data_IF_023502860517
#
_entry.id   IF_023502860517
#
_cell.length_a   1.000
_cell.length_b   1.000
_cell.length_c   1.000
_cell.angle_alpha   90.00
_cell.angle_beta   90.00
_cell.angle_gamma   90.00
#
_symmetry.space_group_name_H-M   'P 1'
#
loop_
_entity.id
_entity.type
_entity.pdbx_description
1 polymer ?
#
# COMPACT_ATOMS: atom_id res chain seq x y z
N UNK A 1 -34.29 7.25 -12.08
CA UNK A 1 -34.41 5.93 -11.71
C UNK A 1 -33.40 4.85 -11.82
N UNK A 2 -33.14 4.13 -10.54
CA UNK A 2 -31.44 3.44 -10.78
C UNK A 2 -32.22 1.98 -11.10
N UNK A 3 -31.82 1.45 -12.17
CA UNK A 3 -32.45 -0.16 -12.03
C UNK A 3 -31.45 -0.98 -11.57
N UNK A 4 -31.75 -1.61 -10.86
CA UNK A 4 -30.47 -2.84 -10.14
C UNK A 4 -30.84 -3.93 -10.83
N UNK A 5 -29.63 -4.74 -10.89
CA UNK A 5 -29.06 -5.79 -11.77
C UNK A 5 -30.28 -7.14 -11.10
N UNK A 6 -30.64 -7.62 -11.65
CA UNK A 6 -31.34 -9.20 -11.04
C UNK A 6 -30.53 -9.73 -10.73
N UNK A 7 -30.44 -10.56 -9.60
CA UNK A 7 -30.27 -11.10 -8.61
C UNK A 7 -30.80 -12.41 -7.99
N UNK A 8 -30.76 -13.73 -9.04
CA UNK A 8 -31.44 -15.07 -9.03
C UNK A 8 -31.50 -15.05 -7.21
N UNK A 9 -32.65 -15.61 -6.44
CA UNK A 9 -33.31 -16.11 -5.55
C UNK A 9 -33.42 -17.69 -5.59
N UNK A 10 -32.44 -18.19 -4.51
CA UNK A 10 -32.91 -19.78 -4.30
C UNK A 10 -33.61 -20.02 -3.44
N UNK A 11 -34.50 -21.15 -3.10
CA UNK A 11 -35.10 -21.38 -1.92
C UNK A 11 -34.60 -22.37 -0.75
N UNK A 12 -33.06 -21.96 -0.75
CA UNK A 12 -32.42 -22.47 0.30
C UNK A 12 -32.67 -22.10 1.87
N UNK A 13 -33.18 -23.19 2.39
CA UNK A 13 -32.92 -22.94 4.13
C UNK A 13 -32.34 -23.94 4.67
N UNK A 14 -31.78 -23.29 5.93
CA UNK A 14 -31.71 -23.73 6.78
C UNK A 14 -32.22 -23.95 7.88
N UNK A 15 -31.97 -24.96 9.25
CA UNK A 15 -32.28 -25.06 10.47
C UNK A 15 -31.34 -24.75 11.48
N UNK A 16 -31.41 -23.72 12.17
CA UNK A 16 -30.41 -23.51 13.74
C UNK A 16 -31.02 -23.63 14.73
N UNK A 17 -30.56 -24.25 15.66
CA UNK A 17 -31.26 -24.47 16.55
C UNK A 17 -32.89 -24.66 16.91
N UNK A 18 -33.65 -25.15 16.01
CA UNK A 18 -34.90 -25.48 15.66
C UNK A 18 -36.02 -24.31 14.82
N UNK A 19 -34.67 -23.55 14.62
CA UNK A 19 -35.31 -22.14 13.79
C UNK A 19 -34.96 -22.50 12.26
N UNK A 20 -36.14 -21.90 11.29
CA UNK A 20 -35.60 -21.32 9.93
C UNK A 20 -35.51 -20.62 9.41
N UNK A 21 -34.08 -20.34 8.61
CA UNK A 21 -33.17 -19.60 7.88
C UNK A 21 -33.07 -19.53 6.61
N UNK A 22 -34.16 -18.63 5.67
CA UNK A 22 -33.63 -18.41 4.26
C UNK A 22 -32.35 -17.89 3.83
N UNK A 23 -31.94 -17.88 3.24
CA UNK A 23 -30.69 -17.74 2.63
C UNK A 23 -30.49 -17.70 0.84
N UNK A 24 -31.56 -16.84 0.48
CA UNK A 24 -31.61 -16.80 -1.21
C UNK A 24 -30.60 -16.50 -1.89
N UNK A 25 -29.26 -15.78 -1.64
CA UNK A 25 -28.45 -15.19 -2.36
C UNK A 25 -27.29 -16.34 -1.63
N UNK A 26 -27.17 -17.40 -1.26
CA UNK A 26 -25.96 -18.63 -0.98
C UNK A 26 -25.23 -18.27 -2.17
N UNK A 27 -25.36 -18.37 -3.52
CA UNK A 27 -24.95 -18.88 -4.91
C UNK A 27 -23.85 -17.72 -4.73
N UNK A 28 -23.61 -16.52 -4.15
CA UNK A 28 -23.01 -15.35 -4.50
C UNK A 28 -21.69 -15.79 -3.40
N UNK A 29 -21.86 -16.89 -2.58
CA UNK A 29 -20.33 -17.24 -1.60
C UNK A 29 -19.57 -17.86 -2.22
N UNK A 30 -19.94 -18.13 -4.16
CA UNK A 30 -19.05 -18.79 -4.50
C UNK A 30 -17.99 -17.90 -5.90
N UNK A 31 -17.33 -17.29 -5.30
CA UNK A 31 -16.24 -16.15 -6.24
C UNK A 31 -16.14 -16.54 -7.40
N UNK A 32 -16.42 -17.67 -7.48
CA UNK A 32 -15.17 -18.13 -9.02
C UNK A 32 -15.96 -18.34 -10.38
N UNK A 33 -17.54 -18.11 -9.61
CA UNK A 33 -18.57 -18.17 -11.05
C UNK A 33 -18.59 -17.02 -11.93
N UNK A 34 -19.03 -17.78 -12.97
CA UNK A 34 -19.24 -16.35 -13.76
C UNK A 34 -20.44 -15.92 -13.90
N UNK A 35 -21.42 -16.52 -12.99
CA UNK A 35 -22.68 -15.68 -12.85
C UNK A 35 -22.82 -14.56 -11.60
N UNK A 36 -21.87 -14.59 -10.55
CA UNK A 36 -21.42 -14.23 -9.68
C UNK A 36 -20.76 -12.80 -10.18
N UNK A 37 -19.73 -13.07 -11.11
CA UNK A 37 -18.60 -11.70 -11.50
C UNK A 37 -19.29 -10.91 -12.21
N UNK A 38 -20.49 -11.76 -13.39
CA UNK A 38 -21.51 -10.56 -14.24
C UNK A 38 -22.47 -9.90 -13.30
N UNK A 39 -22.68 -10.63 -11.70
CA UNK A 39 -23.38 -10.06 -11.11
C UNK A 39 -22.53 -8.16 -10.71
N UNK A 40 -21.38 -8.91 -10.30
CA UNK A 40 -20.61 -7.88 -9.89
C UNK A 40 -19.92 -6.92 -10.64
N UNK A 41 -19.61 -7.50 -11.94
CA UNK A 41 -19.07 -5.87 -12.77
C UNK A 41 -20.84 -5.15 -13.33
N UNK A 42 -22.56 -5.95 -13.21
CA UNK A 42 -23.14 -4.82 -13.16
C UNK A 42 -23.58 -4.06 -12.01
N UNK A 43 -23.13 -4.66 -11.20
CA UNK A 43 -22.81 -3.64 -9.87
C UNK A 43 -22.22 -2.52 -9.57
N UNK A 44 -20.95 -2.79 -10.13
CA UNK A 44 -19.74 -1.83 -10.39
C UNK A 44 -20.25 -0.34 -11.61
N UNK A 45 -20.40 -1.25 -12.66
CA UNK A 45 -21.07 -0.05 -13.73
C UNK A 45 -22.15 0.62 -13.41
N UNK A 46 -23.11 0.61 -12.28
CA UNK A 46 -24.23 1.18 -11.77
C UNK A 46 -23.75 2.40 -10.86
N UNK A 47 -23.43 1.34 -10.18
CA UNK A 47 -22.31 2.59 -9.22
C UNK A 47 -21.84 3.19 -10.13
N UNK A 48 -20.61 3.38 -10.81
CA UNK A 48 -19.58 3.99 -11.59
C UNK A 48 -20.53 5.12 -12.44
N UNK A 49 -21.37 4.63 -13.01
CA UNK A 49 -22.82 5.83 -13.50
C UNK A 49 -22.97 6.13 -12.63
N UNK A 50 -23.43 5.96 -11.41
CA UNK A 50 -24.36 7.02 -10.18
C UNK A 50 -23.32 8.23 -9.88
N UNK A 51 -21.90 7.69 -9.71
CA UNK A 51 -20.82 8.86 -9.52
C UNK A 51 -20.49 9.90 -10.52
N UNK A 52 -20.51 9.76 -11.72
CA UNK A 52 -20.47 9.90 -13.22
C UNK A 52 -21.46 11.17 -13.15
N UNK A 53 -22.86 10.43 -13.36
CA UNK A 53 -24.20 11.73 -13.18
C UNK A 53 -24.13 12.36 -12.07
N UNK A 54 -23.64 12.22 -11.06
CA UNK A 54 -23.35 13.10 -9.83
C UNK A 54 -21.78 13.99 -9.61
N UNK A 55 -21.08 13.81 -10.15
CA UNK A 55 -19.81 14.95 -10.21
C UNK A 55 -19.34 15.17 -11.77
N UNK A 56 -20.58 16.44 -12.05
CA UNK A 56 -21.09 16.99 -13.27
C UNK A 56 -19.75 17.87 -13.63
N UNK A 57 -18.88 17.88 -13.22
CA UNK A 57 -17.37 18.82 -13.16
C UNK A 57 -16.26 18.61 -13.53
N UNK A 58 -16.34 18.55 -15.17
CA UNK A 58 -14.44 18.54 -15.82
C UNK A 58 -13.74 17.73 -15.83
N UNK A 59 -13.78 16.25 -16.04
CA UNK A 59 -12.95 15.89 -16.64
C UNK A 59 -13.47 14.27 -17.51
N UNK A 60 -13.46 14.44 -18.33
CA UNK A 60 -14.00 13.32 -19.13
C UNK A 60 -13.36 12.01 -19.61
N UNK A 61 -11.83 12.01 -19.21
CA UNK A 61 -11.06 11.08 -19.61
C UNK A 61 -10.77 10.28 -18.41
N UNK A 62 -10.97 9.95 -17.22
CA UNK A 62 -10.73 8.93 -16.26
C UNK A 62 -11.91 8.20 -15.33
N UNK A 63 -12.70 6.88 -15.76
CA UNK A 63 -13.21 6.37 -15.46
C UNK A 63 -12.63 6.06 -14.16
N UNK A 64 -11.94 6.77 -13.29
CA UNK A 64 -11.51 5.98 -11.95
C UNK A 64 -11.77 6.99 -10.61
N UNK A 65 -12.57 8.36 -11.02
CA UNK A 65 -12.37 9.04 -10.40
C UNK A 65 -13.51 9.63 -9.36
N UNK A 66 -13.88 9.12 -8.34
CA UNK A 66 -15.12 8.51 -7.42
C UNK A 66 -15.30 9.84 -6.60
N UNK A 67 -14.09 10.88 -6.57
CA UNK A 67 -14.57 11.60 -5.80
C UNK A 67 -14.71 13.17 -6.72
N UNK A 68 -14.89 14.38 -6.26
CA UNK A 68 -14.86 15.53 -6.81
C UNK A 68 -13.31 16.08 -7.40
N UNK A 69 -13.06 16.88 -8.27
CA UNK A 69 -11.88 16.97 -9.03
C UNK A 69 -11.27 17.58 -7.52
N UNK A 70 -11.57 18.85 -7.27
CA UNK A 70 -11.15 19.71 -6.54
C UNK A 70 -10.87 18.88 -4.73
N UNK A 71 -11.66 18.26 -4.58
CA UNK A 71 -11.40 17.41 -3.31
C UNK A 71 -10.52 16.51 -3.20
N UNK A 72 -9.91 16.09 -4.46
CA UNK A 72 -8.95 15.11 -4.95
C UNK A 72 -7.62 15.46 -5.01
N UNK A 73 -7.70 17.15 -5.33
CA UNK A 73 -6.46 17.87 -5.68
C UNK A 73 -6.17 18.38 -3.63
N UNK A 74 -7.52 18.88 -3.22
CA UNK A 74 -7.01 18.77 -1.97
C UNK A 74 -6.30 17.83 -1.06
N UNK A 75 -6.70 16.79 -0.78
CA UNK A 75 -6.39 15.81 -0.23
C UNK A 75 -5.15 15.59 -0.68
N UNK A 76 -4.79 15.12 -2.27
CA UNK A 76 -3.73 15.21 -2.39
C UNK A 76 -2.67 15.99 -2.13
N UNK A 77 -2.68 17.76 -2.12
CA UNK A 77 -2.03 18.45 -1.54
C UNK A 77 -1.70 18.40 -0.27
N UNK A 78 -2.57 17.80 0.83
CA UNK A 78 -3.21 17.41 2.08
C UNK A 78 -1.94 16.23 2.19
N UNK A 79 -1.66 15.43 1.91
CA UNK A 79 -0.80 13.93 1.78
C UNK A 79 0.43 14.11 0.87
N UNK A 80 0.34 14.64 0.66
CA UNK A 80 1.94 15.04 -0.26
C UNK A 80 2.55 15.67 0.29
N UNK A 81 3.33 14.73 1.61
CA UNK A 81 4.18 15.45 2.10
C UNK A 81 5.27 14.06 2.77
N UNK A 82 6.18 14.34 2.73
CA UNK A 82 7.54 12.87 3.24
C UNK A 82 7.19 12.50 4.97
N UNK A 83 7.20 11.63 4.93
CA UNK A 83 7.19 10.90 6.16
C UNK A 83 8.07 9.98 7.09
N UNK A 84 8.57 10.25 7.67
CA UNK A 84 9.66 9.41 8.42
C UNK A 84 9.14 8.96 9.57
N UNK A 85 9.46 7.08 9.78
CA UNK A 85 9.18 6.64 11.55
C UNK A 85 10.25 6.96 12.19
N UNK A 86 10.05 6.88 13.90
CA UNK A 86 11.01 6.75 14.49
C UNK A 86 11.79 5.51 14.38
N UNK A 87 13.40 6.15 14.26
CA UNK A 87 13.91 4.72 14.29
C UNK A 87 14.17 3.97 15.11
N UNK A 88 14.68 2.52 14.73
CA UNK A 88 14.75 1.19 15.76
C UNK A 88 16.28 0.82 15.78
N UNK A 89 16.28 -0.01 16.50
CA UNK A 89 18.15 -0.75 16.67
C UNK A 89 18.37 -1.87 16.77
N UNK A 90 18.70 -2.58 15.50
CA UNK A 90 19.06 -4.10 15.63
C UNK A 90 20.71 -4.27 15.28
N UNK A 91 21.29 -4.71 16.39
CA UNK A 91 23.21 -4.72 16.31
C UNK A 91 23.61 -3.39 16.28
N UNK A 92 24.52 -2.72 15.46
CA UNK A 92 25.26 -1.33 15.42
C UNK A 92 24.23 -0.83 14.06
N UNK A 93 22.91 -1.13 13.67
CA UNK A 93 22.29 -0.35 12.37
C UNK A 93 20.91 -0.04 13.10
N UNK A 94 20.96 0.90 12.63
CA UNK A 94 19.35 1.61 12.82
C UNK A 94 18.78 1.43 11.55
N UNK A 95 17.20 1.01 11.53
CA UNK A 95 16.14 1.17 10.74
C UNK A 95 15.05 1.86 10.99
N UNK A 96 14.71 2.20 9.63
CA UNK A 96 13.17 3.69 9.74
C UNK A 96 12.52 3.66 8.27
N UNK A 97 11.27 3.71 8.77
CA UNK A 97 10.97 3.79 7.32
C UNK A 97 10.55 5.38 6.72
N UNK A 98 10.78 5.13 5.44
CA UNK A 98 10.59 6.62 4.88
C UNK A 98 9.77 6.53 3.53
N UNK A 99 8.64 7.67 3.45
CA UNK A 99 7.62 7.31 2.50
C UNK A 99 7.58 8.98 1.62
N UNK A 100 7.68 9.48 0.33
CA UNK A 100 7.97 10.38 -0.04
C UNK A 100 6.68 10.66 -0.81
N UNK A 101 6.39 11.80 0.04
CA UNK A 101 4.81 12.22 -0.79
C UNK A 101 4.09 11.31 -1.19
N UNK A 102 3.48 10.98 -2.07
CA UNK A 102 2.38 10.21 -2.31
C UNK A 102 2.57 8.34 -2.68
N UNK A 103 4.05 8.03 -2.77
CA UNK A 103 4.46 6.74 -3.18
C UNK A 103 3.28 5.70 -2.58
N UNK A 104 3.18 4.87 -3.05
CA UNK A 104 2.17 3.41 -2.50
C UNK A 104 2.27 2.92 -1.09
N UNK A 105 3.99 2.91 -0.89
CA UNK A 105 4.13 2.27 0.19
C UNK A 105 5.41 3.19 0.55
N UNK A 106 5.99 3.01 2.10
CA UNK A 106 7.10 3.39 2.85
C UNK A 106 8.05 2.20 2.54
N UNK A 107 9.41 3.03 2.16
CA UNK A 107 10.50 2.27 1.85
C UNK A 107 11.22 2.10 3.39
N UNK A 108 11.76 0.84 3.42
CA UNK A 108 12.67 0.33 4.69
C UNK A 108 13.94 0.89 4.21
N UNK A 109 14.52 1.83 5.17
CA UNK A 109 16.15 2.14 4.98
C UNK A 109 16.73 1.27 6.59
N UNK A 110 18.11 1.45 6.25
CA UNK A 110 18.99 1.33 7.10
C UNK A 110 20.33 2.52 7.05
N UNK A 111 21.19 2.04 8.13
CA UNK A 111 22.68 3.35 8.58
C UNK A 111 22.94 3.29 9.75
N UNK A 112 24.38 3.14 9.54
CA UNK A 112 24.86 3.32 10.36
C UNK A 112 25.39 4.82 10.72
N UNK A 113 24.83 5.50 12.01
CA UNK A 113 24.80 6.63 12.35
C UNK A 113 26.03 6.51 13.08
N UNK A 114 26.84 7.55 12.75
CA UNK A 114 28.03 8.00 13.02
C UNK A 114 28.32 8.74 14.43
N UNK A 115 26.67 9.69 14.47
CA UNK A 115 26.77 10.13 15.77
C UNK A 115 25.56 10.01 16.35
N UNK A 116 25.01 10.46 17.55
CA UNK A 116 23.40 10.23 17.53
C UNK A 116 22.74 12.09 17.49
N UNK A 117 23.29 12.73 16.30
CA UNK A 117 22.79 13.78 15.92
C UNK A 117 22.17 13.14 14.72
N UNK A 118 22.98 11.81 14.05
CA UNK A 118 22.14 11.73 12.72
C UNK A 118 20.97 11.03 12.94
N UNK A 119 20.37 10.83 13.88
CA UNK A 119 19.35 9.76 14.10
C UNK A 119 17.96 11.10 14.43
N UNK A 120 18.40 12.27 14.64
CA UNK A 120 17.75 13.75 14.42
C UNK A 120 17.28 14.07 12.89
N UNK A 121 18.41 13.46 11.79
CA UNK A 121 18.20 14.35 10.15
C UNK A 121 18.38 13.31 9.71
N UNK A 122 17.58 12.12 10.05
CA UNK A 122 17.13 10.50 8.98
C UNK A 122 17.18 11.03 7.60
N UNK A 123 16.11 12.21 7.49
CA UNK A 123 15.81 12.43 5.57
C UNK A 123 17.62 12.66 4.94
N UNK A 124 18.07 13.67 5.89
CA UNK A 124 19.39 14.25 5.14
C UNK A 124 20.15 13.18 4.47
N UNK A 125 19.91 11.75 5.34
CA UNK A 125 20.98 10.56 4.68
C UNK A 125 20.34 9.83 3.85
N UNK A 126 19.27 10.53 3.28
CA UNK A 126 18.76 9.64 2.20
C UNK A 126 19.13 10.57 1.34
N UNK A 127 19.10 11.93 1.00
CA UNK A 127 19.01 12.86 -0.05
C UNK A 127 19.97 13.03 -1.21
N UNK A 128 21.68 12.76 -0.53
CA UNK A 128 22.91 12.69 -1.35
C UNK A 128 23.08 11.29 -2.16
N UNK A 129 22.16 10.55 -2.56
CA UNK A 129 22.41 10.16 -3.42
C UNK A 129 22.15 10.43 -4.92
N UNK A 130 21.64 11.56 -4.79
CA UNK A 130 21.37 12.22 -6.27
C UNK A 130 22.16 13.17 -6.89
N UNK A 131 23.00 13.62 -5.95
CA UNK A 131 23.61 14.86 -6.74
C UNK A 131 25.34 14.48 -7.13
N UNK A 132 25.27 14.87 -8.26
CA UNK A 132 26.80 14.19 -9.19
C UNK A 132 27.76 15.77 -8.63
N UNK A 133 28.94 14.65 -8.44
CA UNK A 133 30.22 15.33 -8.58
C UNK A 133 30.60 16.87 -8.27
N UNK A 134 30.88 17.33 -7.52
CA UNK A 134 31.90 18.31 -7.41
C UNK A 134 32.93 17.75 -6.71
N UNK A 135 33.65 18.38 -7.38
CA UNK A 135 35.45 18.13 -7.11
C UNK A 135 36.77 18.39 -6.40
N UNK A 136 36.29 19.75 -5.96
CA UNK A 136 36.80 20.22 -4.83
C UNK A 136 36.13 20.69 -3.31
N UNK A 137 36.24 19.74 -2.14
CA UNK A 137 36.41 20.00 -0.98
C UNK A 137 36.68 18.37 -0.33
N UNK A 138 36.85 19.32 0.74
CA UNK A 138 37.71 17.35 1.61
C UNK A 138 35.92 16.87 2.22
N UNK A 139 35.94 15.58 1.28
CA UNK A 139 34.62 14.89 1.89
C UNK A 139 34.90 14.09 2.91
N UNK A 140 34.39 14.91 3.62
CA UNK A 140 33.45 13.88 4.77
C UNK A 140 33.16 12.64 4.73
N UNK A 141 33.35 11.75 4.54
CA UNK A 141 32.73 10.35 4.80
C UNK A 141 31.40 9.94 5.31
N UNK A 142 30.80 11.02 4.57
CA UNK A 142 28.91 10.61 4.78
C UNK A 142 28.23 9.58 4.58
N UNK A 143 27.91 8.87 5.68
CA UNK A 143 27.63 7.40 5.30
C UNK A 143 25.49 7.36 5.51
N UNK A 144 25.67 7.06 3.99
CA UNK A 144 24.10 6.95 3.61
C UNK A 144 22.93 6.26 4.13
N UNK A 145 21.71 6.57 4.26
CA UNK A 145 20.89 5.79 4.39
C UNK A 145 20.56 4.36 3.32
N UNK A 146 20.78 2.97 3.29
CA UNK A 146 20.81 2.27 2.21
C UNK A 146 19.27 1.63 2.36
N UNK A 147 18.86 1.42 1.05
CA UNK A 147 17.48 1.02 0.81
C UNK A 147 17.79 -0.17 1.38
N UNK A 148 16.83 -0.94 1.93
CA UNK A 148 16.40 -2.49 2.35
C UNK A 148 15.93 -3.27 1.85
N UNK A 149 14.01 -2.76 2.02
CA UNK A 149 13.06 -3.18 0.86
C UNK A 149 12.42 -2.00 0.80
N UNK A 150 12.17 -1.69 -0.89
CA UNK A 150 11.29 -0.79 -1.86
C UNK A 150 10.30 -1.85 -2.08
N UNK A 151 8.28 -1.88 -0.94
CA UNK A 151 7.68 -2.37 -1.83
C UNK A 151 7.31 -1.76 -2.74
N UNK A 152 7.45 -0.40 -3.54
CA UNK A 152 7.00 -0.12 -4.60
C UNK A 152 7.43 -0.83 -5.69
N UNK A 153 8.49 -1.43 -5.35
CA UNK A 153 9.15 -2.49 -6.56
C UNK A 153 8.24 -3.76 -6.94
N UNK A 154 7.46 -3.71 -6.19
CA UNK A 154 7.08 -5.42 -6.10
C UNK A 154 5.79 -5.19 -7.01
N UNK A 155 4.88 -4.21 -7.12
CA UNK A 155 4.00 -4.47 -8.05
C UNK A 155 3.83 -3.14 -9.16
N UNK A 156 3.24 -3.60 -10.01
CA UNK A 156 3.00 -2.03 -10.76
C UNK A 156 1.83 -1.14 -10.25
N UNK A 157 0.48 -1.45 -9.37
CA UNK A 157 -0.19 -0.78 -8.93
C UNK A 157 -0.06 -0.56 -7.41
N UNK A 158 0.89 -1.20 -7.04
CA UNK A 158 1.37 -1.00 -5.37
C UNK A 158 0.39 -1.55 -4.89
N UNK A 159 -0.11 -2.83 -5.36
CA UNK A 159 -1.03 -4.14 -4.30
C UNK A 159 -0.46 -4.76 -3.83
N UNK A 160 1.20 -5.13 -3.97
CA UNK A 160 2.19 -6.07 -3.34
C UNK A 160 2.49 -4.91 -2.28
N UNK A 161 2.56 -5.66 -0.74
CA UNK A 161 2.81 -4.55 0.46
C UNK A 161 4.00 -5.41 1.50
N UNK A 162 4.38 -4.68 2.30
CA UNK A 162 5.29 -5.55 3.27
C UNK A 162 4.46 -5.31 4.28
N UNK A 163 4.14 -6.26 4.99
CA UNK A 163 3.69 -6.77 6.42
C UNK A 163 4.74 -6.23 7.82
N UNK A 164 5.53 -6.73 7.82
CA UNK A 164 6.31 -7.45 9.19
C UNK A 164 7.41 -7.55 8.68
N UNK A 165 8.59 -7.21 9.70
CA UNK A 165 9.74 -7.42 9.52
C UNK A 165 10.79 -7.50 10.69
N UNK A 166 11.29 -8.92 10.82
CA UNK A 166 12.12 -9.05 11.97
C UNK A 166 13.36 -8.82 11.67
N UNK A 167 14.49 -7.90 11.85
CA UNK A 167 15.75 -8.12 12.03
C UNK A 167 16.47 -8.85 12.54
N UNK A 168 17.51 -9.66 12.06
CA UNK A 168 18.36 -10.76 13.04
C UNK A 168 19.00 -9.53 14.01
N UNK A 169 19.28 -10.21 15.10
CA UNK A 169 20.18 -9.64 16.48
C UNK A 169 21.75 -8.79 16.05
N UNK A 170 22.39 -9.35 14.97
CA UNK A 170 23.32 -8.22 14.29
C UNK A 170 22.76 -7.52 13.36
N UNK A 171 21.66 -7.46 12.62
CA UNK A 171 21.19 -6.69 11.58
C UNK A 171 22.34 -6.82 10.64
N UNK A 172 22.44 -8.39 9.93
CA UNK A 172 22.64 -8.48 9.02
C UNK A 172 21.70 -9.48 8.27
N UNK A 173 20.85 -9.55 8.47
CA UNK A 173 19.56 -10.12 7.64
C UNK A 173 18.80 -10.09 8.12
N UNK A 174 16.80 -9.92 7.31
CA UNK A 174 15.83 -9.24 7.34
C UNK A 174 14.94 -10.16 7.27
N UNK A 175 13.85 -11.05 8.08
CA UNK A 175 12.91 -11.42 7.52
C UNK A 175 12.37 -10.71 7.53
N UNK A 176 11.17 -10.79 6.56
CA UNK A 176 10.06 -9.86 6.31
C UNK A 176 9.05 -10.39 5.41
N UNK A 177 8.17 -10.09 5.88
CA UNK A 177 6.11 -10.82 5.25
C UNK A 177 6.06 -9.96 3.81
N UNK A 178 5.65 -10.45 2.97
CA UNK A 178 4.95 -9.81 1.95
C UNK A 178 3.41 -10.41 1.48
N UNK A 179 2.52 -9.12 1.55
CA UNK A 179 1.06 -9.75 0.92
C UNK A 179 1.04 -9.16 -0.34
N UNK A 180 -0.08 -9.53 -0.90
CA UNK A 180 -0.59 -9.32 -2.37
C UNK A 180 -2.19 -9.09 -1.82
N UNK A 181 -2.33 -8.30 -3.14
CA UNK A 181 -3.80 -7.35 -2.76
C UNK A 181 -4.31 -7.46 -1.50
N UNK A 182 -3.78 -7.14 -0.81
CA UNK A 182 -4.67 -6.76 1.04
C UNK A 182 -5.04 -8.03 1.61
N UNK A 183 -4.49 -9.02 0.43
CA UNK A 183 -5.11 -10.36 1.50
C UNK A 183 -4.34 -10.70 2.87
N UNK A 184 -4.96 -11.53 3.60
CA UNK A 184 -4.21 -12.09 4.78
C UNK A 184 -3.21 -12.74 4.51
N UNK A 185 -3.21 -13.84 3.67
CA UNK A 185 -1.76 -14.51 3.31
C UNK A 185 -0.80 -13.90 3.39
N UNK A 186 0.19 -14.40 3.89
CA UNK A 186 1.89 -13.75 3.55
C UNK A 186 2.65 -14.74 3.48
N UNK A 187 3.66 -14.53 2.67
CA UNK A 187 4.76 -15.18 2.17
C UNK A 187 6.09 -14.31 2.73
N UNK A 188 6.91 -15.25 3.39
CA UNK A 188 8.02 -15.11 4.30
C UNK A 188 9.32 -15.08 3.53
N UNK A 189 10.25 -14.38 3.42
CA UNK A 189 11.26 -14.53 2.73
C UNK A 189 12.81 -13.41 3.26
N UNK A 190 13.93 -13.81 3.67
CA UNK A 190 14.92 -13.42 4.64
C UNK A 190 15.89 -12.79 3.16
N UNK A 191 16.46 -12.03 2.96
CA UNK A 191 17.09 -10.53 2.96
C UNK A 191 18.51 -10.54 3.86
N UNK A 192 19.80 -10.78 3.01
CA UNK A 192 21.20 -10.46 3.63
C UNK A 192 21.16 -8.79 2.99
N UNK A 193 21.48 -8.08 4.31
CA UNK A 193 21.86 -6.57 4.18
C UNK A 193 23.31 -6.46 4.20
N UNK A 194 24.04 -6.00 2.99
CA UNK A 194 25.38 -5.28 2.51
C UNK A 194 25.42 -4.13 3.46
#
# INVERSE_FOLDING_TARGET
MIEYPYARRDDKVYELHGVKVEDEYRWMEEPDTMELQNWIAKQNCIFQKYLHDNNSHEDSNQSSNLLPEHFRKSLKSMLNFNKVTAPFQYGNRFFFYYKIGLQNHSILYTVYPQSHTDLFNLESLIEQQHESYDTHNHKEHKQYATVVLDPNEWSKDGTSALNSIHPSRTGRYVAYQRRECGSDWVSISVREII
#
